data_IF_522417687932
#
_entry.id   IF_522417687932
#
_cell.length_a   1.000
_cell.length_b   1.000
_cell.length_c   1.000
_cell.angle_alpha   90.00
_cell.angle_beta   90.00
_cell.angle_gamma   90.00
#
_symmetry.space_group_name_H-M   'P 1'
#
loop_
_entity.id
_entity.type
_entity.pdbx_description
1 polymer ?
#
# COMPACT_ATOMS: atom_id res chain seq x y z
N UNK A 1 12.26 5.45 13.74
CA UNK A 1 11.20 4.74 14.11
C UNK A 1 10.70 4.57 12.70
N UNK A 2 10.67 3.88 11.95
CA UNK A 2 9.43 4.38 11.21
C UNK A 2 8.58 5.08 10.49
N UNK A 3 8.65 6.46 9.84
CA UNK A 3 7.17 6.96 10.02
C UNK A 3 6.45 6.76 8.80
N UNK A 4 5.67 6.20 9.22
CA UNK A 4 4.03 6.05 7.69
C UNK A 4 3.81 7.15 7.82
N UNK A 5 3.88 7.68 6.67
CA UNK A 5 3.43 9.09 5.60
C UNK A 5 2.41 8.29 4.55
N UNK A 6 1.13 8.65 4.64
CA UNK A 6 0.26 8.68 3.49
C UNK A 6 0.42 9.79 2.32
N UNK A 7 0.81 9.44 1.10
CA UNK A 7 1.18 9.93 0.04
C UNK A 7 0.41 9.21 -1.46
N UNK A 8 -0.09 10.74 -2.18
CA UNK A 8 -0.57 10.35 -3.39
C UNK A 8 0.30 10.06 -4.35
N UNK A 9 0.73 9.43 -5.61
CA UNK A 9 1.52 9.67 -6.45
C UNK A 9 0.88 9.94 -7.95
N UNK A 10 1.17 10.68 -8.48
CA UNK A 10 0.29 11.40 -9.82
C UNK A 10 1.74 12.50 -10.21
N UNK A 11 1.82 12.27 -11.68
CA UNK A 11 2.42 13.08 -12.09
C UNK A 11 4.13 12.74 -12.44
N UNK A 12 4.23 10.96 -11.51
CA UNK A 12 5.87 10.44 -11.53
C UNK A 12 6.13 11.14 -10.00
N UNK A 13 5.65 11.57 -9.05
CA UNK A 13 5.88 12.23 -7.87
C UNK A 13 5.01 12.03 -6.85
N UNK A 14 5.50 11.34 -5.82
CA UNK A 14 4.99 11.05 -4.24
C UNK A 14 4.61 12.41 -3.69
N UNK A 15 3.45 12.33 -3.46
CA UNK A 15 2.65 13.82 -2.76
C UNK A 15 2.23 13.76 -1.35
N UNK A 16 2.92 14.06 -0.09
CA UNK A 16 2.13 14.19 0.92
C UNK A 16 0.71 14.42 0.97
N UNK A 17 -0.03 13.64 2.21
CA UNK A 17 -1.44 14.42 1.83
C UNK A 17 -1.32 15.12 3.77
N UNK A 18 0.17 15.08 4.03
CA UNK A 18 0.04 15.76 5.59
C UNK A 18 1.59 16.51 5.58
N UNK A 19 1.47 17.27 6.17
CA UNK A 19 2.89 17.79 6.67
C UNK A 19 3.83 17.06 6.68
N UNK A 20 5.35 17.15 6.65
CA UNK A 20 6.63 16.02 6.73
C UNK A 20 7.38 16.82 7.24
N UNK A 21 8.30 16.23 8.23
CA UNK A 21 9.42 17.35 9.09
C UNK A 21 10.42 16.75 8.57
N UNK A 22 10.62 17.27 7.21
CA UNK A 22 12.03 16.79 6.09
C UNK A 22 12.72 18.05 5.67
N UNK A 23 14.00 18.38 5.42
CA UNK A 23 14.59 18.92 5.29
C UNK A 23 14.61 19.43 3.45
N UNK A 24 14.71 20.88 2.95
CA UNK A 24 14.68 20.44 1.57
C UNK A 24 15.84 20.10 1.06
N UNK A 25 15.69 19.30 0.17
CA UNK A 25 16.60 17.87 -0.58
C UNK A 25 17.34 17.27 0.05
N UNK A 26 16.39 16.29 1.50
CA UNK A 26 16.69 15.83 2.65
C UNK A 26 16.56 14.43 1.43
N UNK A 27 17.63 13.41 1.37
CA UNK A 27 17.21 12.53 0.69
C UNK A 27 16.86 11.10 1.37
N UNK A 28 15.71 10.75 1.37
CA UNK A 28 14.73 9.30 2.30
C UNK A 28 14.66 8.32 1.32
N UNK A 29 14.84 6.97 2.29
CA UNK A 29 14.21 5.97 1.41
C UNK A 29 12.87 5.57 1.39
N UNK A 30 12.37 5.42 0.37
CA UNK A 30 10.92 5.23 0.39
C UNK A 30 10.70 3.51 0.80
N UNK A 31 9.76 2.92 1.17
CA UNK A 31 9.28 1.24 1.16
C UNK A 31 8.08 1.32 0.92
N UNK A 32 7.67 0.28 -0.40
CA UNK A 32 6.37 -0.04 -0.95
C UNK A 32 6.46 -1.09 -0.41
N UNK A 33 4.93 -1.40 0.43
CA UNK A 33 4.91 -2.53 1.03
C UNK A 33 3.84 -2.98 0.53
N UNK A 34 3.04 -3.86 -0.65
CA UNK A 34 2.24 -4.73 -0.50
C UNK A 34 1.62 -5.82 0.13
N UNK A 35 0.73 -5.59 0.98
CA UNK A 35 -0.20 -6.48 1.87
C UNK A 35 -0.61 -8.05 1.05
N UNK A 36 -0.78 -8.61 1.70
CA UNK A 36 -1.18 -10.19 0.84
C UNK A 36 -2.64 -9.76 0.59
N UNK A 37 -3.76 -8.99 0.59
CA UNK A 37 -4.64 -8.26 0.34
C UNK A 37 -4.49 -7.26 -0.57
N UNK A 38 -3.52 -6.61 -0.97
CA UNK A 38 -3.43 -5.66 -2.21
C UNK A 38 -3.05 -6.72 -3.37
N UNK A 39 -2.09 -7.75 -2.90
CA UNK A 39 -1.56 -8.93 -4.13
C UNK A 39 -2.98 -9.51 -4.44
N UNK A 40 -3.88 -10.07 -3.45
CA UNK A 40 -5.23 -10.61 -4.23
C UNK A 40 -6.00 -10.01 -4.79
N UNK A 41 -6.38 -8.64 -4.35
CA UNK A 41 -7.23 -7.80 -5.21
C UNK A 41 -6.53 -7.44 -6.38
N UNK A 42 -5.32 -7.19 -6.91
CA UNK A 42 -4.95 -7.13 -7.81
C UNK A 42 -4.62 -8.71 -8.78
N UNK A 43 -4.86 -9.50 -8.45
CA UNK A 43 -5.84 -11.02 -9.09
C UNK A 43 -7.20 -11.72 -9.00
N UNK A 44 -7.68 -10.56 -8.00
CA UNK A 44 -9.72 -10.65 -8.10
C UNK A 44 -9.99 -11.50 -9.14
N UNK A 45 -9.68 -10.19 -9.91
CA UNK A 45 -10.27 -10.06 -11.62
C UNK A 45 -9.87 -11.45 -12.75
N UNK A 46 -8.39 -11.82 -12.16
CA UNK A 46 -7.72 -12.81 -13.34
C UNK A 46 -8.02 -14.29 -12.80
N UNK A 47 -8.42 -14.50 -11.19
CA UNK A 47 -8.97 -15.68 -11.02
C UNK A 47 -10.58 -15.81 -10.03
N UNK A 48 -11.32 -14.89 -10.73
CA UNK A 48 -12.77 -14.55 -10.55
C UNK A 48 -12.88 -14.53 -8.89
N UNK A 49 -12.45 -14.18 -8.14
CA UNK A 49 -12.29 -14.32 -6.85
C UNK A 49 -13.46 -13.29 -6.29
N UNK A 50 -14.70 -13.75 -5.42
CA UNK A 50 -15.10 -13.18 -4.64
C UNK A 50 -14.85 -12.70 -3.63
N UNK A 51 -15.22 -10.90 -2.93
CA UNK A 51 -14.85 -11.01 -1.08
C UNK A 51 -15.09 -12.29 -0.38
N UNK A 52 -16.01 -12.81 -0.32
CA UNK A 52 -16.00 -13.95 0.23
C UNK A 52 -14.98 -14.83 0.17
N UNK A 53 -14.66 -15.10 -0.59
CA UNK A 53 -13.07 -16.09 -0.98
C UNK A 53 -11.80 -15.21 -0.32
N UNK A 54 -11.99 -14.52 -0.39
CA UNK A 54 -10.91 -13.30 0.11
C UNK A 54 -10.94 -13.37 1.87
N UNK A 55 -11.87 -13.26 2.33
CA UNK A 55 -12.56 -12.88 3.43
C UNK A 55 -12.21 -14.89 3.94
N UNK A 56 -12.84 -15.44 3.48
CA UNK A 56 -12.50 -17.29 4.38
C UNK A 56 -10.97 -17.01 3.59
N UNK A 57 -9.73 -16.70 3.22
CA UNK A 57 -8.58 -16.57 2.98
C UNK A 57 -7.99 -16.57 4.10
N UNK A 58 -8.72 -15.36 4.92
CA UNK A 58 -7.60 -14.23 5.91
C UNK A 58 -8.53 -15.40 6.84
N UNK A 59 -9.51 -15.70 7.43
CA UNK A 59 -9.82 -16.73 8.64
C UNK A 59 -8.97 -17.91 8.99
N UNK A 60 -8.64 -18.10 7.54
CA UNK A 60 -7.65 -19.74 7.50
C UNK A 60 -6.75 -19.19 8.29
N UNK A 61 -6.12 -18.12 8.11
CA UNK A 61 -5.10 -17.49 8.49
C UNK A 61 -4.87 -16.41 9.86
N UNK A 62 -5.83 -16.36 10.39
CA UNK A 62 -5.83 -15.97 11.82
C UNK A 62 -6.01 -17.05 13.16
#
# INVERSE_FOLDING_TARGET
MPKIIEAIYENGVFKPLQKVDLKEGERIKLRIEEGILDVIKKYQGKFKLTEKDIEKFLEERR
#
